data_IF_230136075329
#
_entry.id   IF_230136075329
#
_cell.length_a   1.000
_cell.length_b   1.000
_cell.length_c   1.000
_cell.angle_alpha   90.00
_cell.angle_beta   90.00
_cell.angle_gamma   90.00
#
_symmetry.space_group_name_H-M   'P 1'
#
loop_
_entity.id
_entity.type
_entity.pdbx_description
1 polymer ?
#
# COMPACT_ATOMS: atom_id res chain seq x y z
N UNK A 1 -25.58 17.76 -9.58
CA UNK A 1 -25.67 17.24 -10.96
C UNK A 1 -25.11 16.20 -11.29
N UNK A 2 -26.08 14.87 -11.75
CA UNK A 2 -25.20 13.48 -11.57
C UNK A 2 -24.98 13.32 -13.23
N UNK A 3 -23.77 13.54 -12.96
CA UNK A 3 -22.86 13.36 -14.60
C UNK A 3 -23.04 11.94 -14.61
N UNK A 4 -23.89 11.64 -16.07
CA UNK A 4 -23.85 10.43 -16.84
C UNK A 4 -22.25 9.89 -17.41
N UNK A 5 -21.16 10.16 -17.04
CA UNK A 5 -20.00 9.96 -17.36
C UNK A 5 -20.18 8.62 -18.25
N UNK A 6 -19.66 8.50 -19.63
CA UNK A 6 -19.50 7.36 -20.40
C UNK A 6 -18.62 6.60 -19.66
N UNK A 7 -18.60 5.09 -19.81
CA UNK A 7 -17.81 4.43 -19.11
C UNK A 7 -16.18 4.12 -19.61
N UNK A 8 -16.27 4.32 -20.63
CA UNK A 8 -14.91 4.43 -21.56
C UNK A 8 -13.78 5.95 -21.49
N UNK A 9 -14.85 6.77 -20.43
CA UNK A 9 -14.04 8.32 -19.92
C UNK A 9 -13.66 8.02 -18.47
N UNK A 10 -14.23 7.19 -17.45
CA UNK A 10 -13.81 6.52 -16.42
C UNK A 10 -12.65 5.64 -16.39
N UNK A 11 -12.89 4.78 -17.80
CA UNK A 11 -11.53 3.66 -17.78
C UNK A 11 -10.48 4.84 -18.26
N UNK A 12 -10.41 5.74 -18.71
CA UNK A 12 -9.16 6.57 -19.49
C UNK A 12 -8.52 7.24 -18.27
N UNK A 13 -9.77 7.82 -17.20
CA UNK A 13 -8.71 8.84 -15.81
C UNK A 13 -7.84 7.88 -15.12
N UNK A 14 -9.07 6.08 -14.97
CA UNK A 14 -7.90 5.71 -13.89
C UNK A 14 -6.53 5.06 -14.79
N UNK A 15 -6.51 4.71 -16.29
CA UNK A 15 -5.72 4.48 -17.09
C UNK A 15 -4.69 5.82 -17.21
N UNK A 16 -4.66 6.86 -17.23
CA UNK A 16 -3.57 8.18 -17.53
C UNK A 16 -3.40 8.05 -15.56
N UNK A 17 -4.17 8.22 -15.03
CA UNK A 17 -3.31 8.25 -13.57
C UNK A 17 -2.83 7.13 -12.86
N UNK A 18 -2.89 5.95 -13.46
CA UNK A 18 -1.87 4.90 -13.30
C UNK A 18 -0.70 4.65 -13.97
N UNK A 19 -0.63 5.55 -15.27
CA UNK A 19 0.58 5.68 -16.00
C UNK A 19 1.11 7.35 -15.49
N UNK A 20 0.70 8.15 -14.84
CA UNK A 20 1.36 9.16 -14.25
C UNK A 20 2.16 8.26 -12.88
N UNK A 21 1.79 7.57 -12.43
CA UNK A 21 1.77 7.40 -10.69
C UNK A 21 2.83 6.37 -11.19
N UNK A 22 3.64 5.58 -11.98
CA UNK A 22 4.37 4.58 -12.68
C UNK A 22 5.38 4.69 -11.44
N UNK A 23 6.08 6.25 -12.16
CA UNK A 23 7.32 6.15 -10.99
C UNK A 23 7.21 6.39 -9.83
N UNK A 24 6.06 6.80 -8.91
CA UNK A 24 5.75 6.83 -7.42
C UNK A 24 5.32 5.49 -6.87
N UNK A 25 4.98 4.87 -7.47
CA UNK A 25 4.37 2.79 -7.34
C UNK A 25 5.98 2.64 -7.40
N UNK A 26 6.93 2.64 -8.11
CA UNK A 26 8.15 2.23 -8.38
C UNK A 26 9.19 2.64 -7.44
N UNK A 27 9.12 3.56 -6.62
CA UNK A 27 9.79 4.64 -6.01
C UNK A 27 9.16 3.64 -4.16
N UNK A 28 7.98 3.71 -4.34
CA UNK A 28 7.63 3.39 -3.13
C UNK A 28 7.98 1.79 -3.10
N UNK A 29 7.41 0.99 -3.89
CA UNK A 29 7.74 -0.74 -4.01
C UNK A 29 9.31 -0.61 -3.97
N UNK A 30 10.44 0.22 -4.21
CA UNK A 30 11.86 0.32 -3.61
C UNK A 30 12.27 0.40 -2.37
N UNK A 31 11.61 1.08 -2.13
CA UNK A 31 11.56 1.89 -0.43
C UNK A 31 11.19 0.50 0.94
N UNK A 32 10.05 0.15 0.46
CA UNK A 32 9.85 -1.15 0.79
C UNK A 32 10.29 -2.40 0.55
N UNK A 33 11.28 -2.52 -0.62
CA UNK A 33 12.26 -3.50 -0.64
C UNK A 33 13.42 -3.28 0.20
N UNK A 34 13.68 -2.49 0.38
CA UNK A 34 15.06 -1.75 1.16
C UNK A 34 14.43 -2.04 2.61
N UNK A 35 13.69 -1.99 3.34
CA UNK A 35 12.92 -1.90 4.45
C UNK A 35 13.09 -3.30 4.71
N UNK A 36 11.92 -4.09 3.35
CA UNK A 36 11.92 -5.83 4.27
C UNK A 36 13.62 -6.31 4.20
N UNK A 37 14.55 -5.85 3.17
CA UNK A 37 15.46 -6.34 3.34
C UNK A 37 16.55 -6.09 4.49
N UNK A 38 16.45 -4.69 5.15
CA UNK A 38 16.65 -4.50 6.10
C UNK A 38 16.13 -5.25 7.47
N UNK A 39 14.69 -5.17 7.56
CA UNK A 39 14.48 -6.27 8.76
C UNK A 39 14.46 -7.77 8.75
N UNK A 40 14.75 -8.13 7.37
CA UNK A 40 14.50 -9.85 7.37
C UNK A 40 16.09 -10.18 7.14
N UNK A 41 16.87 -9.52 6.12
CA UNK A 41 18.26 -10.28 6.18
C UNK A 41 19.12 -9.46 6.80
N UNK A 42 18.59 -8.05 7.47
CA UNK A 42 19.88 -7.46 8.55
C UNK A 42 19.56 -7.93 9.80
N UNK A 43 18.22 -7.84 10.12
CA UNK A 43 17.96 -7.51 11.57
C UNK A 43 17.33 -8.99 11.84
N UNK A 44 17.23 -10.09 10.82
CA UNK A 44 16.92 -11.35 11.14
C UNK A 44 15.24 -11.70 11.59
N UNK A 45 14.64 -10.64 11.21
CA UNK A 45 13.07 -10.91 11.92
C UNK A 45 12.24 -11.82 10.84
N UNK A 46 11.00 -12.07 11.48
CA UNK A 46 9.83 -13.12 11.34
C UNK A 46 9.72 -12.58 9.59
N UNK A 47 9.35 -13.69 9.07
CA UNK A 47 8.67 -13.51 7.52
C UNK A 47 7.39 -13.82 7.45
N UNK A 48 6.18 -13.40 8.09
CA UNK A 48 5.16 -14.09 8.01
C UNK A 48 4.75 -14.51 6.34
N UNK A 49 4.12 -15.73 6.34
CA UNK A 49 3.60 -16.36 4.84
C UNK A 49 1.80 -15.56 4.81
N UNK A 50 1.27 -15.88 5.78
CA UNK A 50 -0.01 -15.04 5.61
C UNK A 50 -0.05 -15.00 7.01
N UNK A 51 -0.01 -13.39 6.98
CA UNK A 51 -0.75 -12.27 8.14
C UNK A 51 -1.96 -12.23 9.21
N UNK A 52 -2.68 -12.91 8.26
CA UNK A 52 -4.51 -12.94 8.79
C UNK A 52 -4.70 -14.67 9.22
N UNK A 53 -3.57 -15.60 9.59
CA UNK A 53 -3.50 -16.62 9.61
C UNK A 53 -2.69 -16.96 11.00
N UNK A 54 -3.57 -16.98 12.23
CA UNK A 54 -2.35 -16.95 13.37
C UNK A 54 -2.02 -17.97 14.14
N UNK A 55 -2.64 -19.26 13.18
CA UNK A 55 -1.68 -20.67 13.70
C UNK A 55 -0.33 -20.82 12.17
N UNK A 56 -0.15 -20.47 11.13
CA UNK A 56 0.64 -20.82 10.00
C UNK A 56 2.17 -20.54 10.70
N UNK A 57 2.60 -21.71 10.82
CA UNK A 57 4.18 -21.77 11.00
C UNK A 57 5.02 -21.49 9.73
N UNK A 58 3.94 -21.25 8.55
CA UNK A 58 4.76 -21.11 7.33
C UNK A 58 5.44 -19.74 7.10
N UNK A 59 7.02 -19.55 6.80
CA UNK A 59 7.93 -18.26 6.20
C UNK A 59 7.78 -18.08 5.55
N UNK A 60 8.37 -17.18 4.92
CA UNK A 60 8.37 -16.89 3.39
C UNK A 60 10.61 -16.84 3.80
N UNK A 61 11.08 -17.70 3.04
CA UNK A 61 12.33 -17.52 2.83
C UNK A 61 12.43 -15.81 2.60
N UNK A 62 13.78 -15.59 3.18
CA UNK A 62 14.25 -13.97 3.54
C UNK A 62 14.14 -13.12 1.93
N UNK A 63 14.73 -13.79 0.94
CA UNK A 63 14.99 -13.09 -0.01
C UNK A 63 13.55 -12.78 -0.64
N UNK A 64 12.67 -14.07 -0.88
CA UNK A 64 11.75 -14.40 -1.28
C UNK A 64 10.60 -13.28 -0.96
N UNK A 65 10.85 -12.76 0.65
CA UNK A 65 9.86 -11.61 1.35
C UNK A 65 9.96 -10.98 0.49
N UNK A 66 11.76 -10.07 0.38
CA UNK A 66 11.94 -9.26 -0.06
C UNK A 66 11.02 -8.39 -1.74
N UNK A 67 11.11 -9.61 -2.31
CA UNK A 67 10.49 -9.61 -3.84
C UNK A 67 9.23 -9.40 -3.58
N UNK A 68 8.66 -10.67 -2.71
CA UNK A 68 6.96 -10.36 -2.56
C UNK A 68 6.50 -9.22 -1.77
N UNK A 69 7.33 -8.43 -1.25
CA UNK A 69 6.74 -7.09 -0.80
C UNK A 69 7.08 -6.10 -1.66
N UNK A 70 8.04 -5.78 -2.79
CA UNK A 70 7.80 -5.61 -3.78
C UNK A 70 6.45 -5.07 -4.57
N UNK A 71 6.13 -6.53 -4.94
CA UNK A 71 5.35 -6.52 -5.26
C UNK A 71 3.79 -6.16 -5.30
N UNK A 72 4.04 -6.70 -3.88
CA UNK A 72 2.70 -6.63 -3.23
C UNK A 72 2.81 -4.94 -2.94
N UNK A 73 3.68 -4.44 -2.28
CA UNK A 73 3.75 -2.65 -2.26
C UNK A 73 3.20 -1.85 -3.48
N UNK A 74 3.45 -2.41 -4.98
CA UNK A 74 3.44 -1.72 -6.39
C UNK A 74 1.73 -2.47 -6.23
N UNK A 75 1.25 -3.62 -6.48
CA UNK A 75 0.33 -3.76 -6.61
C UNK A 75 -1.18 -2.93 -5.73
N UNK A 76 -0.78 -3.35 -4.33
CA UNK A 76 -1.82 -1.99 -3.55
C UNK A 76 -1.64 -0.52 -3.74
N UNK A 77 -0.48 -0.06 -4.22
CA UNK A 77 -0.40 1.23 -4.54
C UNK A 77 -0.94 1.76 -5.81
N UNK A 78 -1.11 0.48 -6.41
CA UNK A 78 -1.92 0.55 -7.90
C UNK A 78 -3.46 0.48 -7.79
N UNK A 79 -4.02 0.17 -6.96
CA UNK A 79 -5.61 -0.59 -6.22
C UNK A 79 -5.32 1.06 -5.88
N UNK A 80 -5.04 1.76 -4.65
CA UNK A 80 -4.97 3.29 -4.04
C UNK A 80 -4.93 4.19 -5.19
N UNK A 81 -4.56 4.07 -6.52
CA UNK A 81 -4.71 5.09 -7.21
C UNK A 81 -6.27 5.12 -7.39
N UNK A 82 -6.62 3.72 -8.29
CA UNK A 82 -7.91 3.87 -8.64
C UNK A 82 -8.80 4.56 -7.76
N UNK A 83 -8.47 3.91 -6.25
CA UNK A 83 -9.40 4.54 -5.09
C UNK A 83 -9.43 6.25 -4.77
N UNK A 84 -7.89 6.72 -5.07
CA UNK A 84 -8.21 7.98 -5.54
C UNK A 84 -8.33 8.81 -5.87
N UNK A 85 -8.63 8.36 -7.65
CA UNK A 85 -9.38 8.89 -9.04
C UNK A 85 -10.72 8.19 -8.95
N UNK A 86 -10.96 7.58 -7.93
CA UNK A 86 -12.42 7.56 -7.87
C UNK A 86 -13.46 8.26 -6.43
N UNK A 87 -11.84 8.99 -5.87
CA UNK A 87 -12.47 9.76 -4.87
C UNK A 87 -12.57 11.27 -5.33
N UNK A 88 -11.99 11.78 -6.37
CA UNK A 88 -11.96 12.65 -7.28
C UNK A 88 -13.69 12.99 -8.17
N UNK A 89 -13.92 12.08 -8.61
CA UNK A 89 -15.22 11.89 -9.04
C UNK A 89 -16.64 11.73 -7.80
N UNK A 90 -15.97 11.54 -6.47
CA UNK A 90 -17.27 11.21 -5.64
C UNK A 90 -17.08 12.42 -4.38
N UNK A 91 -15.78 13.14 -4.44
CA UNK A 91 -16.20 14.11 -3.40
C UNK A 91 -15.70 15.22 -3.30
N UNK A 92 -15.72 16.69 -3.37
CA UNK A 92 -15.19 17.70 -3.44
C UNK A 92 -13.66 18.03 -2.59
N UNK A 93 -13.47 16.77 -1.73
CA UNK A 93 -11.87 17.09 -1.23
C UNK A 93 -11.85 15.51 -1.33
N UNK A 94 -10.87 15.09 -2.55
CA UNK A 94 -10.26 13.94 -2.70
C UNK A 94 -8.62 13.40 -1.93
N UNK A 95 -8.18 14.93 -1.57
CA UNK A 95 -6.70 14.08 -0.76
C UNK A 95 -7.33 14.25 0.28
N UNK A 96 -8.23 15.11 1.38
CA UNK A 96 -8.53 14.86 2.60
C UNK A 96 -9.16 13.46 2.92
N UNK A 97 -10.30 13.00 1.79
CA UNK A 97 -10.59 11.80 1.99
C UNK A 97 -9.67 10.69 1.97
N UNK A 98 -8.68 10.88 1.30
CA UNK A 98 -7.24 9.91 0.97
C UNK A 98 -6.35 9.88 2.15
N UNK A 99 -6.03 10.86 2.80
CA UNK A 99 -5.56 10.70 3.87
C UNK A 99 -6.36 10.64 4.70
N UNK A 100 -7.39 10.79 5.35
CA UNK A 100 -8.33 10.49 6.40
C UNK A 100 -8.40 8.53 6.60
N UNK A 101 -9.08 8.59 4.92
CA UNK A 101 -8.94 6.81 5.07
C UNK A 101 -7.58 5.74 4.91
N UNK A 102 -6.78 6.30 4.27
CA UNK A 102 -5.31 5.88 4.72
C UNK A 102 -4.66 6.21 6.22
N UNK A 103 -4.85 7.25 6.83
CA UNK A 103 -4.91 7.03 8.30
C UNK A 103 -5.26 5.94 9.18
N UNK A 104 -6.69 5.61 8.71
CA UNK A 104 -7.92 5.28 9.31
C UNK A 104 -7.16 3.63 9.19
N UNK A 105 -6.81 2.95 7.89
CA UNK A 105 -6.71 2.02 7.42
C UNK A 105 -5.15 1.65 8.37
N UNK A 106 -4.30 2.63 8.59
CA UNK A 106 -2.71 2.20 9.11
C UNK A 106 -3.27 1.80 10.67
N UNK A 107 -4.12 2.61 11.06
CA UNK A 107 -4.46 2.48 12.34
C UNK A 107 -5.25 1.04 12.81
N UNK A 108 -6.24 0.97 11.73
CA UNK A 108 -7.20 -0.33 12.12
C UNK A 108 -5.95 -1.58 11.41
N UNK A 109 -5.33 -1.79 10.43
CA UNK A 109 -4.29 -2.72 9.77
C UNK A 109 -3.32 -3.28 10.95
N UNK A 110 -2.63 -1.35 11.46
CA UNK A 110 -1.37 -1.85 12.38
C UNK A 110 -2.12 -2.36 13.83
N UNK A 111 -3.32 -2.01 14.47
CA UNK A 111 -3.69 -2.75 15.73
C UNK A 111 -4.42 -4.49 15.78
N UNK A 112 -4.75 -4.68 14.13
CA UNK A 112 -5.18 -6.17 14.54
C UNK A 112 -4.05 -6.77 13.83
N UNK A 113 -3.18 -6.42 13.07
CA UNK A 113 -1.83 -7.31 13.14
C UNK A 113 -1.09 -8.08 14.60
N UNK A 114 -0.83 -7.05 15.10
CA UNK A 114 -0.96 -7.30 17.09
C UNK A 114 -2.07 -8.64 17.58
N UNK A 115 -3.29 -8.85 16.92
CA UNK A 115 -4.17 -9.57 17.35
C UNK A 115 -3.68 -11.01 16.08
N UNK A 116 -3.85 -10.87 14.88
CA UNK A 116 -3.24 -11.71 14.18
C UNK A 116 -2.13 -12.34 13.85
N UNK A 117 -1.17 -11.85 15.00
CA UNK A 117 0.39 -12.56 14.44
C UNK A 117 0.62 -12.41 15.76
N UNK A 118 2.19 -13.33 15.56
CA UNK A 118 3.51 -13.31 16.41
C UNK A 118 4.25 -11.60 17.12
N UNK A 119 4.05 -11.34 18.25
CA UNK A 119 4.71 -9.78 18.64
C UNK A 119 5.74 -9.37 17.72
N UNK A 120 6.86 -9.98 17.24
CA UNK A 120 7.73 -9.88 15.77
C UNK A 120 7.02 -10.02 14.88
N UNK A 121 6.67 -10.70 14.54
CA UNK A 121 6.23 -10.27 13.30
C UNK A 121 5.08 -9.27 12.90
N UNK A 122 4.39 -8.92 14.01
CA UNK A 122 3.48 -7.82 13.96
C UNK A 122 4.45 -6.37 14.34
N UNK A 123 4.99 -6.17 14.73
CA UNK A 123 6.63 -5.20 14.50
C UNK A 123 6.94 -5.20 12.93
N UNK A 124 6.82 -5.76 12.97
CA UNK A 124 7.75 -6.29 11.33
C UNK A 124 7.05 -5.56 10.66
N UNK A 125 5.85 -5.57 10.45
CA UNK A 125 4.57 -5.75 9.46
C UNK A 125 3.97 -4.22 9.56
N UNK A 126 4.06 -3.33 11.13
CA UNK A 126 3.46 -2.51 10.88
C UNK A 126 4.88 -1.52 10.84
N UNK A 127 6.18 -1.79 10.74
CA UNK A 127 7.45 -1.45 10.13
C UNK A 127 7.40 -0.61 8.54
N UNK A 128 6.91 -1.86 7.87
CA UNK A 128 6.81 -2.18 6.49
C UNK A 128 5.37 -1.11 5.93
N UNK A 129 4.13 -1.36 6.26
CA UNK A 129 3.53 -0.42 6.18
C UNK A 129 3.45 0.81 6.71
N UNK A 130 4.44 1.39 7.18
CA UNK A 130 4.83 2.52 7.78
C UNK A 130 5.67 3.48 6.49
N UNK A 131 6.38 2.34 6.11
CA UNK A 131 7.33 2.70 4.80
C UNK A 131 6.56 2.42 3.67
N UNK A 132 5.82 1.91 3.50
CA UNK A 132 4.93 1.92 2.69
C UNK A 132 4.03 2.97 2.13
N UNK A 133 3.07 3.31 3.88
CA UNK A 133 2.07 3.88 4.06
C UNK A 133 2.59 5.81 4.06
N UNK A 134 2.95 5.74 4.80
CA UNK A 134 3.53 6.91 4.55
C UNK A 134 3.71 7.75 3.33
N UNK A 135 4.98 7.37 2.15
CA UNK A 135 5.33 7.53 0.85
C UNK A 135 3.86 7.94 0.18
N UNK A 136 2.94 6.70 0.19
CA UNK A 136 1.87 6.59 -0.36
C UNK A 136 0.70 7.46 -0.09
N UNK A 137 0.48 8.09 1.39
CA UNK A 137 -0.27 9.15 1.72
C UNK A 137 0.08 10.37 1.19
N UNK A 138 1.82 10.79 0.79
CA UNK A 138 2.08 12.09 0.42
C UNK A 138 2.17 12.11 -0.73
N UNK A 139 2.70 10.92 -1.25
CA UNK A 139 3.41 11.18 -2.70
C UNK A 139 2.20 10.65 -4.30
N UNK A 140 1.08 9.82 -3.61
CA UNK A 140 0.27 9.81 -5.07
C UNK A 140 -1.14 11.08 -5.06
N UNK A 141 -1.49 11.62 -3.77
CA UNK A 141 -2.00 12.92 -4.82
C UNK A 141 -1.28 13.79 -5.26
N UNK A 142 -0.23 13.46 -5.24
CA UNK A 142 0.58 14.56 -6.37
C UNK A 142 0.90 14.02 -7.45
N UNK A 143 1.27 12.46 -7.69
CA UNK A 143 1.57 12.00 -8.76
C UNK A 143 -0.15 12.11 -9.62
N UNK A 144 -1.25 12.38 -8.82
CA UNK A 144 -2.24 12.31 -9.49
C UNK A 144 -3.14 13.38 -10.40
N UNK A 145 -2.11 13.98 -9.63
CA UNK A 145 -3.02 15.54 -10.20
C UNK A 145 -3.33 15.96 -11.87
N UNK A 146 -2.19 15.22 -12.67
CA UNK A 146 -2.61 15.49 -13.60
C UNK A 146 -4.06 15.05 -14.75
#
# INVERSE_FOLDING_TARGET
MYYDVSPMVMITAHLTAQKASIRTLLLIGGLATVGAGILTLGLGMDTPWAPWERQSDTRFPPVLFTLATFMATVAFCSTTVIFHTLLKVLTNNPDMWWRGSGVLFLLTYGTYSFISQTFEAAIMLNILHLIVGLPALTLLPRACRN
#
